data_IF_370927932467
#
_entry.id   IF_370927932467
#
_cell.length_a   1.000
_cell.length_b   1.000
_cell.length_c   1.000
_cell.angle_alpha   90.00
_cell.angle_beta   90.00
_cell.angle_gamma   90.00
#
_symmetry.space_group_name_H-M   'P 1'
#
loop_
_entity.id
_entity.type
_entity.pdbx_description
1 polymer ?
#
# COMPACT_ATOMS: atom_id res chain seq x y z
N UNK A 1 -9.31 -4.07 26.22
CA UNK A 1 -8.52 -4.46 27.57
C UNK A 1 -6.76 -3.95 26.86
N UNK A 2 -6.78 -3.06 27.47
CA UNK A 2 -5.42 -1.97 26.97
C UNK A 2 -4.61 -2.36 27.89
N UNK A 3 -3.24 -3.51 27.41
CA UNK A 3 -1.96 -3.40 28.49
C UNK A 3 -1.28 -2.37 27.90
N UNK A 4 -1.48 -1.18 28.63
CA UNK A 4 -0.24 -0.18 28.68
C UNK A 4 0.69 -0.34 29.30
N UNK A 5 1.62 -1.44 29.23
CA UNK A 5 3.01 -1.44 29.72
C UNK A 5 3.74 0.06 30.17
N UNK A 6 3.94 0.50 31.38
CA UNK A 6 4.68 1.27 31.86
C UNK A 6 5.92 1.41 31.39
N UNK A 7 6.77 2.03 30.96
CA UNK A 7 7.99 2.57 30.90
C UNK A 7 9.43 2.23 32.21
N UNK A 8 8.31 2.23 33.18
CA UNK A 8 9.08 1.86 34.50
C UNK A 8 9.71 0.70 34.32
N UNK A 9 9.10 -0.86 33.85
CA UNK A 9 8.98 -1.90 34.19
C UNK A 9 10.45 -2.57 33.61
N UNK A 10 10.65 -1.56 31.97
CA UNK A 10 11.89 -1.99 31.07
C UNK A 10 13.65 -1.80 32.52
N UNK A 11 12.78 -1.22 32.94
CA UNK A 11 14.43 -0.25 33.51
C UNK A 11 15.08 -1.37 34.57
N UNK A 12 15.17 -2.75 34.61
CA UNK A 12 15.62 -3.54 35.23
C UNK A 12 16.77 -4.33 34.86
N UNK A 13 17.23 -4.40 33.32
CA UNK A 13 18.18 -4.92 32.19
C UNK A 13 19.46 -4.29 31.96
N UNK A 14 19.51 -3.00 32.54
CA UNK A 14 20.39 -2.21 32.34
C UNK A 14 22.13 -2.67 32.36
N UNK A 15 22.64 -3.17 31.25
CA UNK A 15 24.36 -2.76 31.36
C UNK A 15 25.09 -2.16 30.41
N UNK A 16 25.99 -0.98 30.71
CA UNK A 16 26.29 -0.10 29.67
C UNK A 16 27.76 -0.65 28.87
N UNK A 17 27.09 -1.40 27.42
CA UNK A 17 27.98 -1.31 26.40
C UNK A 17 27.37 -0.58 25.05
N UNK A 18 27.74 0.07 24.66
CA UNK A 18 27.35 0.58 23.62
C UNK A 18 27.27 -0.02 22.03
N UNK A 19 26.28 -0.89 21.77
CA UNK A 19 26.40 -2.34 21.11
C UNK A 19 25.42 -1.84 19.70
N UNK A 20 25.79 -2.32 18.43
CA UNK A 20 25.57 -1.99 17.00
C UNK A 20 23.65 -1.57 16.99
N UNK A 21 22.98 -2.27 17.71
CA UNK A 21 21.47 -2.28 18.24
C UNK A 21 21.23 -0.63 18.63
N UNK A 22 22.20 -0.33 19.27
CA UNK A 22 21.81 1.29 19.49
C UNK A 22 21.85 2.40 18.18
N UNK A 23 22.49 2.09 17.59
CA UNK A 23 22.89 2.90 15.97
C UNK A 23 21.76 2.75 15.21
N UNK A 24 21.44 1.37 15.35
CA UNK A 24 20.47 1.01 14.21
C UNK A 24 19.26 1.65 14.84
N UNK A 25 18.55 1.68 16.17
CA UNK A 25 17.24 2.54 16.76
C UNK A 25 17.42 3.90 17.08
N UNK A 26 18.52 4.62 17.50
CA UNK A 26 18.73 5.68 17.23
C UNK A 26 18.67 6.20 15.30
N UNK A 27 19.13 5.82 14.47
CA UNK A 27 18.75 6.08 12.65
C UNK A 27 17.25 6.30 12.59
N UNK A 28 16.92 4.74 13.43
CA UNK A 28 15.40 4.35 12.78
C UNK A 28 14.22 5.45 13.56
N UNK A 29 14.62 6.11 14.88
CA UNK A 29 13.85 7.26 15.51
C UNK A 29 13.87 8.61 14.81
N UNK A 30 15.00 8.76 14.27
CA UNK A 30 15.75 9.73 13.46
C UNK A 30 14.70 10.29 12.30
N UNK A 31 14.72 8.78 11.05
CA UNK A 31 13.65 8.61 10.10
C UNK A 31 12.55 8.53 10.50
N UNK A 32 12.20 7.97 11.75
CA UNK A 32 10.42 8.20 11.68
C UNK A 32 10.21 9.55 12.23
N UNK A 33 10.68 10.45 13.04
CA UNK A 33 10.32 11.64 13.31
C UNK A 33 10.39 12.66 12.54
N UNK A 34 11.93 12.41 11.68
CA UNK A 34 11.37 13.49 10.32
C UNK A 34 10.11 12.97 9.13
N UNK A 35 9.88 12.12 9.00
CA UNK A 35 9.18 11.82 8.21
C UNK A 35 7.48 11.02 8.59
N UNK A 36 7.40 10.48 9.81
CA UNK A 36 6.26 10.12 10.18
C UNK A 36 5.32 11.59 10.33
N UNK A 37 3.74 11.50 10.51
CA UNK A 37 2.61 12.30 10.95
C UNK A 37 2.64 11.90 12.32
N UNK A 38 3.18 12.68 13.28
CA UNK A 38 3.10 12.66 14.62
C UNK A 38 2.32 12.33 15.51
N UNK A 39 1.05 12.86 14.78
CA UNK A 39 -0.21 12.45 15.17
C UNK A 39 -1.12 11.40 15.26
N UNK A 40 -0.73 10.67 14.41
CA UNK A 40 -0.83 9.34 14.02
C UNK A 40 -0.20 8.25 15.30
N UNK A 41 -0.74 7.32 15.17
CA UNK A 41 -0.54 5.74 15.73
C UNK A 41 1.15 4.99 15.37
N UNK A 42 2.23 5.23 15.55
CA UNK A 42 2.95 4.04 15.09
C UNK A 42 2.96 2.71 15.42
N UNK A 43 3.01 1.56 14.84
CA UNK A 43 2.83 0.44 15.08
C UNK A 43 4.63 0.19 15.25
N UNK A 44 4.94 -0.82 16.45
CA UNK A 44 6.25 -1.46 16.00
C UNK A 44 5.83 -2.98 16.46
N UNK A 45 6.53 -3.55 15.44
CA UNK A 45 6.49 -4.55 15.66
C UNK A 45 8.05 -5.61 15.86
N UNK A 46 8.71 -6.27 16.95
CA UNK A 46 9.90 -6.98 17.12
C UNK A 46 9.51 -8.41 17.38
N UNK A 47 10.89 -9.24 17.45
CA UNK A 47 10.77 -10.20 18.00
C UNK A 47 11.75 -9.96 19.65
N UNK A 48 10.55 -11.17 20.55
CA UNK A 48 11.60 -10.54 22.00
C UNK A 48 13.16 -10.93 22.21
N UNK A 49 13.81 -11.27 20.99
CA UNK A 49 15.13 -11.55 21.05
C UNK A 49 16.24 -10.21 20.73
N UNK A 50 15.33 -8.89 20.26
CA UNK A 50 15.88 -7.96 19.52
C UNK A 50 15.26 -6.39 20.73
N UNK A 51 16.08 -6.73 22.03
CA UNK A 51 15.84 -5.69 22.91
C UNK A 51 15.87 -4.81 23.04
N UNK A 52 17.63 -4.10 22.62
CA UNK A 52 18.42 -2.83 22.51
C UNK A 52 18.09 -1.86 21.41
N UNK A 53 17.78 -2.47 20.13
CA UNK A 53 17.46 -1.67 19.26
C UNK A 53 15.82 -0.97 19.12
N UNK A 54 15.19 -1.39 19.99
CA UNK A 54 13.54 -1.43 20.50
C UNK A 54 14.03 -0.50 21.26
N UNK A 55 14.66 -0.69 22.47
CA UNK A 55 14.87 0.33 23.36
C UNK A 55 15.17 1.61 23.29
N UNK A 56 16.44 1.65 22.31
CA UNK A 56 16.56 3.03 21.90
C UNK A 56 15.75 3.59 20.74
N UNK A 57 15.34 3.31 20.00
CA UNK A 57 14.05 3.71 19.48
C UNK A 57 12.91 4.22 20.48
N UNK A 58 12.41 3.55 21.26
CA UNK A 58 11.51 4.09 22.34
C UNK A 58 12.31 5.24 23.21
N UNK A 59 13.22 5.55 23.38
CA UNK A 59 13.85 6.47 24.29
C UNK A 59 14.41 7.57 23.51
N UNK A 60 14.36 8.08 22.07
CA UNK A 60 13.97 9.00 21.39
C UNK A 60 12.80 9.32 20.78
N UNK A 61 11.75 8.08 20.77
CA UNK A 61 10.84 8.43 19.57
C UNK A 61 9.42 8.36 20.95
N UNK A 62 9.21 9.54 21.32
CA UNK A 62 8.08 9.84 22.26
C UNK A 62 6.89 10.02 21.73
N UNK A 63 6.41 9.58 20.69
CA UNK A 63 5.27 9.64 20.26
C UNK A 63 4.33 8.05 19.96
N UNK A 64 2.76 8.49 19.78
CA UNK A 64 1.83 7.50 19.98
C UNK A 64 2.48 6.44 19.56
N UNK A 65 2.88 5.07 20.24
CA UNK A 65 3.51 3.89 19.97
C UNK A 65 2.19 2.96 20.26
N UNK A 66 1.64 1.61 19.64
CA UNK A 66 1.41 0.81 19.47
C UNK A 66 2.37 -0.17 19.36
N UNK A 67 2.53 -1.05 20.66
CA UNK A 67 3.58 -2.11 20.52
C UNK A 67 2.60 -3.52 20.30
N UNK A 68 2.92 -4.10 19.59
CA UNK A 68 2.31 -5.82 19.06
C UNK A 68 3.07 -6.81 18.95
N UNK A 69 3.29 -7.26 20.48
CA UNK A 69 3.95 -8.82 20.26
C UNK A 69 2.52 -9.91 19.76
N UNK A 70 2.85 -9.99 18.39
CA UNK A 70 2.37 -10.87 17.75
C UNK A 70 0.36 -11.08 17.97
N UNK A 71 -0.06 -10.35 18.81
CA UNK A 71 -1.51 -10.77 19.05
C UNK A 71 -2.36 -9.68 19.30
N UNK A 72 -2.28 -8.10 18.96
CA UNK A 72 -3.50 -7.62 18.82
C UNK A 72 -4.10 -6.75 17.94
N UNK A 73 -5.15 -7.01 17.55
CA UNK A 73 -5.92 -6.04 16.53
C UNK A 73 -5.35 -4.53 15.85
N UNK A 74 -4.38 -4.73 14.86
CA UNK A 74 -3.97 -3.57 14.47
C UNK A 74 -5.05 -2.82 13.62
N UNK A 75 -5.53 -1.07 13.69
CA UNK A 75 -6.69 -0.54 13.19
C UNK A 75 -6.25 -0.81 11.58
N UNK A 76 -7.23 -0.94 11.07
CA UNK A 76 -6.97 -0.93 9.91
C UNK A 76 -6.31 0.60 8.75
N UNK A 77 -6.70 1.28 9.91
CA UNK A 77 -6.44 2.84 9.84
C UNK A 77 -4.78 3.14 10.11
N UNK A 78 -3.93 2.39 10.58
CA UNK A 78 -2.42 3.15 10.85
C UNK A 78 -1.57 2.91 9.15
N UNK A 79 -0.95 3.76 9.33
CA UNK A 79 0.69 4.35 8.04
C UNK A 79 1.22 4.08 8.05
N UNK A 80 1.95 3.60 9.85
CA UNK A 80 3.57 4.14 10.11
C UNK A 80 3.34 2.54 10.98
N UNK A 81 4.74 2.21 10.28
CA UNK A 81 5.28 0.80 10.70
C UNK A 81 6.81 0.84 11.05
N UNK A 82 6.69 0.19 11.91
CA UNK A 82 8.60 0.11 12.43
C UNK A 82 8.65 -0.91 12.76
N UNK A 83 9.48 -2.20 11.96
CA UNK A 83 9.85 -3.67 12.27
C UNK A 83 11.36 -3.83 12.92
N UNK A 84 11.16 -4.54 14.14
CA UNK A 84 12.80 -4.82 13.78
C UNK A 84 13.00 -6.10 13.94
N UNK A 85 13.97 -6.48 13.07
CA UNK A 85 14.11 -8.26 12.68
C UNK A 85 15.63 -8.85 12.90
N UNK A 86 15.88 -9.92 13.03
CA UNK A 86 16.87 -10.37 13.08
C UNK A 86 17.63 -10.64 11.87
N UNK A 87 16.94 -10.99 11.02
CA UNK A 87 17.47 -11.30 9.44
C UNK A 87 16.13 -11.39 8.60
N UNK A 88 16.39 -11.50 7.54
CA UNK A 88 15.43 -11.68 6.26
C UNK A 88 14.47 -12.73 6.16
N UNK A 89 14.44 -13.41 6.97
CA UNK A 89 13.25 -14.85 7.31
C UNK A 89 12.44 -14.09 8.52
N UNK A 90 12.79 -13.74 8.72
CA UNK A 90 11.93 -12.92 9.72
C UNK A 90 11.15 -11.61 10.02
N UNK A 91 12.03 -10.70 9.11
CA UNK A 91 11.29 -10.37 8.51
C UNK A 91 10.18 -10.09 7.41
N UNK A 92 10.27 -11.11 6.64
CA UNK A 92 9.11 -11.76 5.98
C UNK A 92 8.08 -12.36 7.05
N UNK A 93 8.29 -13.16 8.12
CA UNK A 93 7.54 -13.61 9.09
C UNK A 93 6.54 -12.38 9.87
N UNK A 94 7.55 -11.13 9.79
CA UNK A 94 6.76 -9.88 10.30
C UNK A 94 5.45 -9.56 9.46
N UNK A 95 6.56 -9.35 8.53
CA UNK A 95 5.02 -8.57 7.05
C UNK A 95 4.23 -10.07 6.85
N UNK A 96 3.98 -11.37 6.91
CA UNK A 96 2.92 -12.16 6.49
C UNK A 96 2.34 -12.02 8.13
N UNK A 97 2.80 -11.60 9.56
CA UNK A 97 1.91 -11.28 10.67
C UNK A 97 0.94 -9.66 10.13
N UNK A 98 1.63 -9.12 9.42
CA UNK A 98 1.13 -8.06 9.28
C UNK A 98 0.31 -7.91 8.46
N UNK A 99 0.27 -8.71 7.16
CA UNK A 99 -1.07 -8.63 6.18
C UNK A 99 -1.97 -9.81 6.19
N UNK A 100 -1.75 -10.49 7.69
CA UNK A 100 -2.51 -11.00 8.61
C UNK A 100 -4.03 -9.97 9.07
N UNK A 101 -3.46 -8.89 8.96
CA UNK A 101 -3.93 -8.19 9.89
C UNK A 101 -4.56 -6.85 8.89
N UNK A 102 -5.00 -7.20 7.82
CA UNK A 102 -5.36 -6.42 6.45
C UNK A 102 -4.86 -5.03 6.68
N UNK A 103 -3.32 -5.20 6.84
CA UNK A 103 -2.49 -3.43 6.30
C UNK A 103 -2.87 -2.69 5.23
N UNK A 104 -2.66 -1.51 5.06
CA UNK A 104 -2.60 -0.85 4.57
C UNK A 104 -1.28 -0.50 4.06
N UNK A 105 -0.73 -1.51 2.95
CA UNK A 105 0.87 -1.70 2.33
C UNK A 105 1.25 -0.45 1.49
N UNK A 106 0.46 0.82 1.10
CA UNK A 106 0.67 2.28 1.27
C UNK A 106 1.48 3.16 2.15
N UNK A 107 1.36 2.62 3.39
CA UNK A 107 2.01 3.02 5.02
C UNK A 107 3.65 3.18 4.78
N UNK A 108 3.74 4.13 5.79
CA UNK A 108 5.60 3.99 5.61
C UNK A 108 6.68 3.41 7.07
N UNK A 109 6.88 2.28 6.41
CA UNK A 109 7.87 1.30 6.72
C UNK A 109 9.26 2.04 7.13
N UNK A 110 9.70 1.50 8.25
CA UNK A 110 10.87 1.18 8.75
C UNK A 110 11.41 0.21 8.89
N UNK A 111 12.40 -0.68 8.38
CA UNK A 111 12.62 -2.01 8.67
C UNK A 111 13.87 -2.19 9.03
N UNK A 112 14.27 -2.78 10.32
CA UNK A 112 15.80 -2.93 11.19
C UNK A 112 15.87 -4.27 10.94
N UNK A 113 17.04 -4.55 10.41
CA UNK A 113 17.74 -5.52 10.24
C UNK A 113 18.77 -5.73 11.21
N UNK A 114 19.05 -6.43 12.89
CA UNK A 114 19.93 -6.54 13.63
C UNK A 114 21.10 -7.91 13.11
N UNK A 115 21.43 -8.09 12.35
CA UNK A 115 21.74 -9.54 12.06
C UNK A 115 23.95 -8.49 12.12
N UNK A 116 24.50 -9.53 12.78
CA UNK A 116 26.23 -8.92 12.53
C UNK A 116 26.44 -9.25 11.20
N UNK A 117 25.91 -10.28 10.66
CA UNK A 117 26.58 -11.00 9.32
C UNK A 117 25.99 -10.54 7.91
N UNK A 118 26.61 -9.92 6.80
CA UNK A 118 25.94 -8.78 6.00
C UNK A 118 24.80 -9.77 5.43
N UNK A 119 25.42 -10.92 5.14
CA UNK A 119 24.32 -11.94 3.96
C UNK A 119 22.98 -12.09 4.56
N UNK A 120 22.76 -12.35 5.76
CA UNK A 120 21.27 -12.24 6.38
C UNK A 120 20.39 -11.31 6.14
N UNK A 121 20.75 -10.08 5.84
CA UNK A 121 20.30 -8.90 5.99
C UNK A 121 20.78 -8.01 4.38
N UNK A 122 20.72 -8.85 3.02
CA UNK A 122 21.14 -8.12 2.23
C UNK A 122 19.92 -7.38 1.25
N UNK A 123 20.41 -6.14 1.30
CA UNK A 123 19.48 -4.94 0.87
C UNK A 123 18.61 -5.18 -0.25
N UNK A 124 19.39 -5.88 -1.53
CA UNK A 124 18.60 -6.68 -2.78
C UNK A 124 17.44 -7.40 -2.56
N UNK A 125 17.51 -8.34 -1.64
CA UNK A 125 16.69 -9.28 -1.28
C UNK A 125 16.17 -8.77 -0.74
N UNK A 126 15.91 -7.79 0.47
CA UNK A 126 15.17 -6.81 0.92
C UNK A 126 14.17 -5.71 0.28
N UNK A 127 14.59 -5.44 -0.94
CA UNK A 127 13.75 -4.73 -2.28
C UNK A 127 12.50 -5.18 -2.94
N UNK A 128 13.38 -7.02 -2.98
CA UNK A 128 12.68 -7.63 -3.74
C UNK A 128 11.39 -8.20 -2.96
N UNK A 129 11.69 -8.65 -1.61
CA UNK A 129 10.55 -9.19 -0.53
C UNK A 129 9.61 -7.62 -0.70
N UNK A 130 10.10 -6.56 -0.43
CA UNK A 130 8.83 -5.43 0.01
C UNK A 130 8.12 -5.11 -1.24
N UNK A 131 8.55 -5.33 -2.78
CA UNK A 131 8.05 -5.18 -3.73
C UNK A 131 6.91 -6.71 -3.68
N UNK A 132 7.74 -7.67 -3.47
CA UNK A 132 6.02 -8.98 -3.45
C UNK A 132 5.37 -8.49 -2.53
N UNK A 133 5.77 -8.13 -1.19
CA UNK A 133 4.29 -6.95 -0.06
C UNK A 133 3.52 -6.18 -1.02
N UNK A 134 3.90 -5.22 -2.05
CA UNK A 134 4.06 -4.28 -2.35
C UNK A 134 3.81 -3.29 -2.05
N UNK A 135 4.93 -2.70 -0.95
CA UNK A 135 5.65 -1.81 0.16
C UNK A 135 6.25 -1.22 -1.08
N UNK A 136 6.46 0.01 -1.07
CA UNK A 136 6.85 0.81 -2.17
C UNK A 136 7.33 2.03 -1.36
N UNK A 137 6.71 2.62 0.23
CA UNK A 137 7.10 3.16 0.95
C UNK A 137 7.87 2.88 1.98
N UNK A 138 9.14 2.28 1.79
CA UNK A 138 9.97 1.58 2.87
C UNK A 138 11.42 2.72 3.24
N UNK A 139 12.05 2.61 4.33
CA UNK A 139 13.44 2.58 4.68
C UNK A 139 13.75 1.03 5.59
N UNK A 140 14.98 0.49 4.84
CA UNK A 140 15.62 -0.44 5.56
C UNK A 140 16.65 -0.38 5.82
N UNK A 141 17.10 -0.17 7.32
CA UNK A 141 18.56 0.03 7.84
C UNK A 141 19.09 -1.42 8.56
N UNK A 142 20.38 -1.57 8.06
CA UNK A 142 21.03 -2.60 8.78
C UNK A 142 22.81 -1.80 8.57
N UNK A 143 23.15 -3.14 10.14
CA UNK A 143 24.68 -2.56 10.43
C UNK A 143 25.53 -2.57 9.36
N UNK A 144 26.38 -1.67 9.03
CA UNK A 144 27.38 -1.82 7.90
C UNK A 144 28.62 -1.66 8.72
N UNK A 145 29.97 -2.14 9.31
CA UNK A 145 30.54 -2.07 10.07
C UNK A 145 30.97 -1.99 11.03
N UNK A 146 30.57 -0.33 11.13
CA UNK A 146 30.81 0.67 12.43
C UNK A 146 29.23 1.13 12.42
N UNK A 147 28.94 1.93 11.46
CA UNK A 147 27.56 2.49 11.38
C UNK A 147 26.41 1.89 10.87
N UNK A 148 25.40 2.59 11.27
CA UNK A 148 23.99 2.16 10.60
C UNK A 148 23.62 2.79 9.75
N UNK A 149 23.19 1.79 8.35
CA UNK A 149 22.75 2.68 7.03
C UNK A 149 22.03 2.07 6.35
N UNK A 150 20.74 3.13 6.22
CA UNK A 150 19.52 3.06 5.93
C UNK A 150 19.54 3.00 3.89
N UNK A 151 18.40 2.14 3.47
CA UNK A 151 18.09 1.87 1.60
C UNK A 151 16.98 2.19 1.29
N UNK A 152 16.39 2.87 0.61
CA UNK A 152 15.24 2.73 -0.69
C UNK A 152 15.81 2.36 -1.50
N UNK A 153 14.36 2.17 -2.27
CA UNK A 153 14.34 2.09 -3.51
C UNK A 153 13.46 3.12 -4.36
N UNK A 154 13.24 2.99 -5.86
CA UNK A 154 12.35 3.90 -6.34
C UNK A 154 11.71 2.68 -7.78
N UNK A 155 11.08 1.97 -7.46
CA UNK A 155 10.38 1.17 -7.86
C UNK A 155 10.17 1.57 -9.80
N UNK A 156 9.75 2.85 -10.01
CA UNK A 156 10.24 3.80 -11.61
C UNK A 156 10.82 4.77 -11.36
N UNK A 157 12.14 4.07 -12.52
CA UNK A 157 12.91 4.99 -12.40
C UNK A 157 13.69 5.10 -14.12
N UNK A 158 14.65 5.56 -15.09
CA UNK A 158 14.85 5.47 -15.76
C UNK A 158 14.57 5.23 -16.84
N UNK A 159 13.04 4.56 -17.15
CA UNK A 159 12.01 4.19 -17.88
C UNK A 159 12.06 2.49 -17.34
N UNK A 160 13.07 2.00 -16.43
CA UNK A 160 12.88 0.75 -15.74
C UNK A 160 11.46 0.93 -14.75
N UNK A 161 10.43 -0.32 -15.19
CA UNK A 161 9.35 -0.45 -14.55
C UNK A 161 9.35 -1.38 -13.17
N UNK A 162 10.53 -1.90 -12.72
CA UNK A 162 10.45 -2.68 -11.92
C UNK A 162 11.82 -2.50 -10.91
N UNK A 163 12.54 -1.27 -11.19
CA UNK A 163 13.31 -0.80 -10.60
C UNK A 163 13.84 -0.94 -8.85
N UNK A 164 14.47 -2.39 -8.86
CA UNK A 164 14.66 -2.73 -7.80
C UNK A 164 15.99 -2.47 -6.68
N UNK A 165 16.82 -1.64 -7.58
CA UNK A 165 18.23 -1.57 -7.40
C UNK A 165 18.22 -0.55 -6.03
N UNK A 166 18.72 -1.26 -4.66
CA UNK A 166 18.60 -0.17 -3.32
C UNK A 166 19.55 0.90 -3.38
N UNK A 167 19.18 1.74 -2.87
CA UNK A 167 19.66 3.15 -2.89
C UNK A 167 20.25 3.78 -1.58
N UNK A 168 21.45 3.33 -1.40
CA UNK A 168 21.69 4.20 0.06
C UNK A 168 21.29 5.58 0.30
N UNK A 169 20.82 5.58 1.44
CA UNK A 169 20.20 7.19 2.20
C UNK A 169 21.30 7.60 2.45
N UNK A 170 21.93 8.85 1.52
CA UNK A 170 23.14 9.44 2.04
C UNK A 170 22.95 10.69 1.93
N UNK A 171 24.01 11.77 2.43
CA UNK A 171 23.56 12.94 1.99
C UNK A 171 23.83 14.11 0.95
N UNK A 172 24.48 12.83 0.17
CA UNK A 172 24.73 13.18 -1.76
C UNK A 172 23.98 12.49 -2.80
N UNK A 173 23.16 11.93 -2.58
CA UNK A 173 22.63 11.48 -2.77
C UNK A 173 21.52 12.51 -3.77
N UNK A 174 21.03 12.88 -5.08
CA UNK A 174 19.92 13.49 -5.20
C UNK A 174 18.50 13.29 -5.14
N UNK A 175 18.37 11.82 -4.60
CA UNK A 175 16.80 11.38 -4.61
C UNK A 175 16.56 11.43 -2.82
N UNK A 176 17.46 12.14 -2.19
CA UNK A 176 17.34 12.18 -0.65
C UNK A 176 17.88 13.66 -0.24
N UNK A 177 17.03 14.77 -0.60
CA UNK A 177 17.36 15.73 -0.59
C UNK A 177 17.65 16.51 0.69
N UNK A 178 17.57 16.17 1.79
CA UNK A 178 17.89 16.00 3.19
C UNK A 178 18.47 14.37 3.81
N UNK A 179 19.68 14.23 5.05
CA UNK A 179 20.06 13.14 5.23
C UNK A 179 18.78 11.79 5.46
N UNK A 180 17.92 12.50 6.12
CA UNK A 180 16.66 11.55 6.18
C UNK A 180 15.38 12.49 5.91
N UNK A 181 14.85 13.14 5.40
CA UNK A 181 13.79 14.10 5.14
C UNK A 181 13.45 13.28 3.19
N UNK A 182 12.15 13.61 3.14
CA UNK A 182 11.46 13.26 2.23
C UNK A 182 11.47 11.71 1.70
N UNK A 183 11.95 10.77 2.39
CA UNK A 183 12.65 9.46 1.60
C UNK A 183 11.14 8.65 0.95
N UNK A 184 9.69 9.09 1.96
CA UNK A 184 8.26 8.00 1.70
C UNK A 184 7.93 9.47 0.60
N UNK A 185 8.44 10.31 -0.03
CA UNK A 185 7.93 11.08 -1.17
C UNK A 185 7.28 10.11 -2.48
N UNK A 186 5.92 11.02 -3.14
CA UNK A 186 5.47 10.04 -3.87
C UNK A 186 6.46 9.23 -5.26
N UNK A 187 6.51 8.08 -4.56
CA UNK A 187 7.87 7.52 -5.34
C UNK A 187 7.09 6.91 -7.17
N UNK A 188 5.63 7.05 -7.10
CA UNK A 188 4.66 7.42 -8.69
C UNK A 188 4.25 8.57 -8.93
N UNK A 189 5.14 9.41 -8.56
CA UNK A 189 4.66 10.74 -9.23
C UNK A 189 4.76 10.43 -10.53
N UNK A 190 6.01 9.86 -11.43
CA UNK A 190 5.50 10.13 -12.59
C UNK A 190 6.37 8.52 -12.93
N UNK A 191 5.33 7.75 -13.80
CA UNK A 191 5.46 6.68 -14.03
C UNK A 191 6.45 6.28 -15.24
N UNK A 192 7.14 6.88 -15.98
CA UNK A 192 8.04 7.16 -16.85
C UNK A 192 8.06 6.11 -18.80
N UNK A 193 6.69 6.23 -18.34
CA UNK A 193 5.49 5.18 -19.92
C UNK A 193 5.83 3.77 -19.50
N UNK A 194 5.79 3.51 -18.03
CA UNK A 194 5.49 2.43 -17.60
C UNK A 194 4.25 2.23 -17.78
N UNK A 195 3.81 1.01 -18.43
CA UNK A 195 2.27 0.28 -18.87
C UNK A 195 1.79 -0.23 -17.68
N UNK A 196 0.21 0.78 -17.35
CA UNK A 196 -0.29 0.53 -16.55
C UNK A 196 -1.54 -0.41 -17.45
N UNK A 197 -1.86 -1.40 -16.71
CA UNK A 197 -2.82 -2.63 -17.57
C UNK A 197 -3.96 -2.36 -16.83
N UNK A 198 -4.67 -2.43 -17.40
CA UNK A 198 -5.86 -1.31 -17.06
C UNK A 198 -7.12 -2.59 -17.72
N UNK A 199 -7.83 -3.72 -16.47
CA UNK A 199 -9.16 -4.15 -16.82
C UNK A 199 -10.54 -3.70 -16.82
N UNK A 200 -11.30 -3.62 -18.54
CA UNK A 200 -12.28 -3.25 -18.14
C UNK A 200 -13.22 -3.87 -19.36
N UNK A 201 -14.63 -3.61 -19.45
CA UNK A 201 -15.19 -3.83 -20.45
C UNK A 201 -16.59 -3.51 -21.25
N UNK A 202 -16.96 -3.48 -22.45
CA UNK A 202 -17.54 -2.53 -23.20
C UNK A 202 -18.89 -2.42 -22.78
N UNK A 203 -19.23 -0.54 -22.09
CA UNK A 203 -20.14 -0.39 -21.35
C UNK A 203 -20.69 0.60 -21.72
N UNK A 204 -21.55 0.74 -22.20
CA UNK A 204 -21.97 2.48 -23.09
C UNK A 204 -23.35 2.93 -22.25
N UNK A 205 -22.71 4.20 -21.83
CA UNK A 205 -21.97 5.20 -22.74
C UNK A 205 -20.95 5.00 -21.89
N UNK A 206 -20.35 4.35 -20.85
CA UNK A 206 -19.25 5.06 -20.42
C UNK A 206 -17.56 4.52 -20.81
N UNK A 207 -18.02 3.42 -21.33
CA UNK A 207 -16.72 2.69 -21.52
C UNK A 207 -17.07 1.93 -23.33
N UNK A 208 -16.44 2.61 -24.06
CA UNK A 208 -16.26 1.80 -25.41
C UNK A 208 -14.73 1.88 -25.71
N UNK A 209 -14.34 0.57 -26.36
CA UNK A 209 -13.01 0.27 -26.92
C UNK A 209 -12.84 0.13 -28.70
N UNK A 210 -12.27 1.33 -28.86
CA UNK A 210 -11.76 0.77 -30.45
C UNK A 210 -10.29 0.59 -30.48
N UNK A 211 -9.68 -0.70 -30.65
CA UNK A 211 -8.19 -0.66 -30.90
C UNK A 211 -7.60 -0.70 -29.95
N UNK A 212 -7.87 -1.36 -28.72
CA UNK A 212 -7.48 -0.79 -27.56
C UNK A 212 -7.19 0.81 -26.75
N UNK A 213 -8.43 1.58 -27.79
CA UNK A 213 -8.37 3.34 -27.15
C UNK A 213 -9.92 2.85 -26.42
N UNK A 214 -9.65 3.34 -25.07
CA UNK A 214 -11.21 3.40 -24.53
C UNK A 214 -11.19 4.84 -24.43
N UNK A 215 -12.60 5.15 -25.10
CA UNK A 215 -13.62 6.32 -25.05
C UNK A 215 -14.67 6.21 -23.99
N UNK A 216 -15.63 7.52 -24.33
CA UNK A 216 -16.47 7.72 -23.29
C UNK A 216 -16.29 8.00 -22.04
N UNK A 217 -17.27 7.97 -20.84
CA UNK A 217 -17.22 8.68 -19.32
C UNK A 217 -15.91 8.22 -19.18
N UNK A 218 -15.73 7.19 -18.66
CA UNK A 218 -14.95 6.25 -17.87
C UNK A 218 -13.47 6.12 -18.93
N UNK A 219 -13.61 5.80 -20.37
CA UNK A 219 -12.83 5.73 -21.21
C UNK A 219 -11.63 7.01 -21.27
N UNK A 220 -12.57 8.04 -21.02
CA UNK A 220 -11.38 9.53 -21.19
C UNK A 220 -11.02 9.89 -20.26
N UNK A 221 -11.82 9.38 -19.01
CA UNK A 221 -11.14 9.63 -17.23
C UNK A 221 -9.84 8.81 -17.41
N UNK A 222 -9.80 7.83 -17.61
CA UNK A 222 -9.21 6.87 -17.77
C UNK A 222 -7.83 7.12 -18.25
N UNK A 223 -7.75 7.64 -19.70
CA UNK A 223 -6.69 8.59 -20.37
C UNK A 223 -6.30 9.17 -19.82
N UNK A 224 -7.22 10.11 -19.11
CA UNK A 224 -6.46 11.63 -18.48
C UNK A 224 -5.92 11.28 -17.16
N UNK A 225 -6.32 10.54 -16.17
CA UNK A 225 -5.59 9.39 -15.15
C UNK A 225 -4.05 9.15 -15.85
N UNK A 226 -3.77 8.18 -16.91
CA UNK A 226 -2.56 7.90 -17.58
C UNK A 226 -2.07 8.56 -17.47
N UNK A 227 -2.56 9.79 -18.51
CA UNK A 227 -1.36 10.90 -18.71
C UNK A 227 -0.80 11.91 -17.45
N UNK A 228 -1.76 12.07 -16.60
CA UNK A 228 -1.64 12.69 -15.31
C UNK A 228 -0.47 11.99 -14.87
N UNK A 229 -0.61 10.23 -14.83
CA UNK A 229 0.56 9.66 -14.17
C UNK A 229 1.85 9.69 -15.10
N UNK A 230 1.78 10.04 -15.84
CA UNK A 230 2.88 9.98 -17.23
C UNK A 230 2.96 8.75 -17.63
N UNK A 231 1.81 7.90 -17.31
CA UNK A 231 1.85 6.17 -17.79
C UNK A 231 1.64 5.86 -19.57
N UNK A 232 2.09 4.66 -19.62
CA UNK A 232 1.25 4.38 -20.90
C UNK A 232 0.42 3.19 -20.69
N UNK A 233 -1.08 3.27 -20.93
CA UNK A 233 -2.23 2.02 -21.23
C UNK A 233 -1.97 1.42 -22.06
N UNK A 234 -2.49 -0.25 -21.37
CA UNK A 234 -2.55 -1.49 -22.22
C UNK A 234 -4.10 -1.42 -21.16
N UNK A 235 -4.87 -2.01 -22.67
CA UNK A 235 -6.43 -2.18 -22.09
C UNK A 235 -6.63 -3.81 -22.24
N UNK A 236 -6.84 -4.68 -21.48
CA UNK A 236 -7.82 -5.58 -21.51
C UNK A 236 -9.29 -5.50 -21.19
N UNK A 237 -9.73 -6.54 -21.23
CA UNK A 237 -11.02 -7.78 -21.32
C UNK A 237 -11.10 -8.63 -20.42
N UNK A 238 -12.22 -8.62 -19.50
CA UNK A 238 -12.00 -9.84 -18.19
C UNK A 238 -11.39 -11.34 -18.88
N UNK A 239 -9.90 -11.34 -18.06
CA UNK A 239 -9.95 -12.91 -18.67
C UNK A 239 -11.18 -14.30 -18.13
N UNK A 240 -12.07 -14.08 -17.33
CA UNK A 240 -13.03 -14.78 -16.40
C UNK A 240 -13.85 -14.20 -16.24
N UNK A 241 -14.98 -14.40 -16.81
CA UNK A 241 -16.42 -13.93 -16.54
C UNK A 241 -16.82 -12.65 -17.44
N UNK A 242 -17.08 -12.17 -17.02
CA UNK A 242 -17.89 -10.53 -17.77
C UNK A 242 -17.97 -9.42 -16.87
N UNK A 243 -18.19 -8.33 -17.07
CA UNK A 243 -18.81 -7.46 -16.36
C UNK A 243 -17.99 -6.78 -15.28
N UNK A 244 -18.50 -5.88 -14.26
CA UNK A 244 -17.97 -5.23 -13.20
C UNK A 244 -17.01 -6.23 -12.51
N UNK A 245 -17.52 -6.96 -12.03
CA UNK A 245 -16.71 -8.50 -11.38
C UNK A 245 -17.50 -8.25 -9.91
N UNK A 246 -17.53 -10.03 -9.61
CA UNK A 246 -18.36 -10.42 -8.45
C UNK A 246 -17.69 -11.82 -8.11
N UNK A 247 -17.98 -12.07 -6.72
CA UNK A 247 -17.85 -13.63 -6.32
C UNK A 247 -18.66 -14.20 -6.11
N UNK A 248 -18.20 -15.26 -6.75
CA UNK A 248 -18.80 -16.77 -6.55
C UNK A 248 -19.11 -17.24 -5.17
N UNK A 249 -20.17 -17.99 -5.08
CA UNK A 249 -20.59 -18.77 -3.55
C UNK A 249 -18.95 -19.76 -3.59
N UNK A 250 -18.40 -20.31 -4.26
CA UNK A 250 -16.91 -21.09 -4.19
C UNK A 250 -15.72 -19.80 -3.56
N UNK A 251 -15.30 -18.53 -3.81
CA UNK A 251 -15.03 -17.89 -3.11
C UNK A 251 -13.90 -16.81 -4.85
N UNK A 252 -14.11 -17.61 -5.52
CA UNK A 252 -13.75 -16.92 -6.49
C UNK A 252 -14.12 -15.96 -7.45
N UNK A 253 -13.43 -14.74 -7.48
CA UNK A 253 -13.30 -13.15 -8.09
C UNK A 253 -13.87 -13.76 -9.82
N UNK A 254 -14.51 -13.23 -10.54
CA UNK A 254 -15.40 -13.32 -11.68
C UNK A 254 -15.09 -11.45 -12.21
N UNK A 255 -14.93 -11.40 -13.66
CA UNK A 255 -14.72 -10.19 -14.37
C UNK A 255 -13.82 -9.38 -14.05
N UNK A 256 -13.85 -8.22 -14.39
CA UNK A 256 -12.54 -7.18 -14.53
C UNK A 256 -12.12 -7.08 -12.75
N UNK A 257 -12.39 -7.02 -11.84
CA UNK A 257 -12.07 -7.41 -10.66
C UNK A 257 -11.25 -8.85 -10.72
N UNK A 258 -11.73 -9.61 -10.81
CA UNK A 258 -11.01 -10.94 -11.23
C UNK A 258 -9.57 -10.76 -11.45
N UNK A 259 -9.02 -10.00 -12.84
CA UNK A 259 -7.99 -10.04 -13.37
C UNK A 259 -7.23 -8.79 -12.03
N UNK A 260 -7.84 -8.00 -11.39
CA UNK A 260 -7.09 -7.54 -10.33
C UNK A 260 -6.62 -8.32 -9.10
N UNK A 261 -7.51 -8.80 -8.82
CA UNK A 261 -7.13 -9.73 -7.51
C UNK A 261 -6.12 -10.62 -8.22
N UNK A 262 -5.90 -11.57 -9.21
CA UNK A 262 -4.94 -12.39 -9.75
C UNK A 262 -3.88 -11.69 -10.30
N UNK A 263 -3.76 -10.45 -10.34
CA UNK A 263 -2.78 -9.47 -10.81
C UNK A 263 -2.31 -9.82 -11.92
N UNK A 264 -3.27 -9.44 -12.64
CA UNK A 264 -3.06 -9.79 -13.97
C UNK A 264 -3.51 -8.51 -14.75
N UNK A 265 -4.05 -7.70 -13.89
CA UNK A 265 -4.18 -6.05 -14.32
C UNK A 265 -4.08 -5.24 -13.44
N UNK A 266 -4.19 -4.36 -13.17
CA UNK A 266 -3.00 -3.06 -12.08
C UNK A 266 -4.12 -2.63 -11.48
N UNK A 267 -5.32 -2.13 -12.37
CA UNK A 267 -6.49 -1.92 -11.85
C UNK A 267 -7.61 -2.01 -12.55
N UNK A 268 -8.99 -1.96 -12.01
CA UNK A 268 -10.18 -2.29 -12.45
C UNK A 268 -10.97 -0.61 -12.94
N UNK A 269 -11.13 0.10 -13.88
CA UNK A 269 -11.72 0.67 -14.19
C UNK A 269 -13.73 0.17 -14.74
N UNK A 270 -14.78 0.08 -14.12
CA UNK A 270 -15.87 0.06 -14.62
C UNK A 270 -17.01 0.72 -13.63
N UNK A 271 -17.90 1.09 -14.31
CA UNK A 271 -19.00 2.34 -13.58
C UNK A 271 -19.94 1.51 -12.69
N UNK A 272 -19.34 1.15 -11.72
CA UNK A 272 -19.67 -0.05 -10.53
C UNK A 272 -19.91 0.81 -9.51
N UNK A 273 -20.90 0.02 -9.15
CA UNK A 273 -21.50 0.30 -7.16
C UNK A 273 -20.85 -0.43 -6.52
N UNK A 274 -20.05 0.28 -5.61
CA UNK A 274 -19.16 0.09 -4.21
C UNK A 274 -20.59 -0.88 -3.56
N UNK A 275 -20.26 -1.80 -3.47
CA UNK A 275 -20.78 -3.10 -2.09
C UNK A 275 -19.42 -3.79 -1.29
N UNK A 276 -20.40 -4.07 -0.20
CA UNK A 276 -19.59 -4.27 0.91
C UNK A 276 -18.35 -5.84 0.60
N UNK A 277 -18.55 -5.95 -0.39
CA UNK A 277 -17.51 -7.92 -1.07
C UNK A 277 -16.60 -7.09 -1.80
N UNK A 278 -16.89 -6.15 -2.52
CA UNK A 278 -15.92 -5.44 -2.97
C UNK A 278 -15.25 -4.66 -2.43
N UNK A 279 -15.71 -3.81 -1.14
CA UNK A 279 -14.42 -3.22 -0.26
C UNK A 279 -13.91 -3.65 0.76
N UNK A 280 -14.40 -5.16 0.71
CA UNK A 280 -13.69 -5.93 1.61
C UNK A 280 -12.21 -6.90 0.88
N UNK A 281 -12.45 -6.86 -0.73
CA UNK A 281 -10.96 -7.55 -1.08
C UNK A 281 -10.80 -6.69 -1.65
N UNK A 282 -10.45 -5.09 -1.97
CA UNK A 282 -10.07 -4.68 -2.64
C UNK A 282 -9.98 -3.22 -2.08
N UNK A 283 -8.71 -2.16 -2.19
CA UNK A 283 -8.35 -0.84 -2.25
C UNK A 283 -9.54 -0.11 -3.45
N UNK A 284 -10.73 0.45 -2.88
CA UNK A 284 -11.40 1.33 -3.60
C UNK A 284 -10.91 2.88 -3.38
N UNK A 285 -10.58 3.38 -5.02
CA UNK A 285 -10.22 4.71 -5.01
C UNK A 285 -11.09 6.04 -4.35
N UNK A 286 -11.66 7.20 -4.77
CA UNK A 286 -12.72 7.87 -4.78
C UNK A 286 -13.66 7.61 -5.47
N UNK A 287 -14.88 7.65 -5.60
CA UNK A 287 -16.20 7.88 -6.21
C UNK A 287 -16.39 9.09 -7.03
N UNK A 288 -16.01 8.91 -8.15
CA UNK A 288 -16.76 9.98 -8.98
C UNK A 288 -17.46 9.86 -9.63
N UNK A 289 -18.54 9.02 -9.41
CA UNK A 289 -20.35 9.37 -9.72
C UNK A 289 -21.28 9.20 -8.59
N UNK A 290 -22.21 9.16 -8.67
CA UNK A 290 -23.04 8.95 -8.28
C UNK A 290 -24.73 8.27 -8.43
N UNK A 291 -24.56 7.19 -8.44
CA UNK A 291 -25.76 7.26 -9.37
C UNK A 291 -27.34 7.08 -8.42
N UNK A 292 -28.76 6.86 -9.14
CA UNK A 292 -29.64 6.81 -8.32
C UNK A 292 -30.73 5.62 -8.96
N UNK A 293 -31.27 4.48 -8.52
CA UNK A 293 -31.97 3.80 -8.75
C UNK A 293 -32.95 4.49 -8.91
N UNK A 294 -33.88 4.18 -10.38
CA UNK A 294 -35.27 4.66 -11.04
C UNK A 294 -35.87 3.92 -10.90
N UNK A 295 -36.95 3.62 -11.30
CA UNK A 295 -38.23 3.22 -12.12
C UNK A 295 -38.46 3.83 -13.09
N UNK A 296 -37.98 2.91 -14.35
CA UNK A 296 -38.27 3.68 -15.90
C UNK A 296 -39.84 2.77 -16.25
N UNK A 297 -40.95 3.84 -16.24
CA UNK A 297 -41.97 2.85 -16.83
C UNK A 297 -42.32 3.03 -18.32
N UNK A 298 -43.14 2.76 -18.96
CA UNK A 298 -43.68 3.16 -20.35
C UNK A 298 -44.32 4.42 -20.18
N UNK A 299 -44.09 5.34 -21.31
CA UNK A 299 -44.97 6.65 -21.10
C UNK A 299 -46.31 5.83 -20.95
N UNK A 300 -47.58 6.56 -20.23
CA UNK A 300 -49.22 6.01 -20.61
C UNK A 300 -49.31 6.51 -21.47
N UNK A 301 -50.30 5.31 -22.30
CA UNK A 301 -50.22 5.15 -23.44
C UNK A 301 -51.61 6.49 -23.78
N UNK A 302 -51.58 7.37 -24.63
CA UNK A 302 -52.84 8.23 -24.94
C UNK A 302 -54.13 7.74 -25.49
N UNK A 303 -54.98 7.60 -23.96
CA UNK A 303 -55.94 7.26 -24.39
C UNK A 303 -57.32 8.07 -24.75
N UNK A 304 -58.37 7.58 -25.71
CA UNK A 304 -59.13 8.82 -26.25
C UNK A 304 -59.95 9.48 -24.97
N UNK A 305 -59.79 10.57 -25.19
CA UNK A 305 -60.17 11.50 -24.02
C UNK A 305 -61.87 11.49 -24.28
N UNK A 306 -62.58 10.85 -25.11
CA UNK A 306 -63.98 10.85 -24.46
C UNK A 306 -64.53 9.23 -23.64
N UNK A 307 -62.86 8.50 -23.70
CA UNK A 307 -63.49 7.51 -22.52
C UNK A 307 -63.58 8.17 -21.46
N UNK A 308 -62.90 8.67 -21.03
CA UNK A 308 -63.00 9.78 -19.46
C UNK A 308 -64.63 10.24 -19.40
N UNK A 309 -65.33 10.12 -20.33
CA UNK A 309 -66.76 10.38 -20.09
C UNK A 309 -67.33 9.40 -19.75
N UNK A 310 -67.07 8.54 -20.07
CA UNK A 310 -68.06 7.03 -20.27
C UNK A 310 -67.78 6.40 -18.33
N UNK A 311 -66.20 6.20 -18.22
CA UNK A 311 -65.81 5.79 -16.94
C UNK A 311 -65.62 7.04 -15.81
N UNK A 312 -66.67 7.35 -15.29
CA UNK A 312 -66.88 8.62 -14.56
C UNK A 312 -66.17 8.13 -12.80
#
# INVERSE_FOLDING_TARGET
LTANMAISELNHFFDTNVTAGSQLGDMAAKVAIQNFDLRHATMLFFNSTLCYGVEVFLQFYHYNIVINRAKVLARKTTRQFVLFASDTADIELLLDSIISFEMDNTGKFIIICESSTPKECDEQDIMVLCWNYRIVNMVFIRQEETEAVGFTYYPVADGICNNLKPIKLDSHNQYTKTTYGEIFRKKFRNLNFCPIIASTFIQPPYMYIKNGIPTGIDGDLLRMLIHGMNASLKMMTPSRGTGWGFREKNGTWMGSLADVYDDLANFSMTSAAITLTRFTDFQISSGYSTSKVVWVSESAQVQNVALKLLHP
#
